data_IF_087306920737
#
_entry.id   IF_087306920737
#
_cell.length_a   1.000
_cell.length_b   1.000
_cell.length_c   1.000
_cell.angle_alpha   90.00
_cell.angle_beta   90.00
_cell.angle_gamma   90.00
#
_symmetry.space_group_name_H-M   'P 1'
#
loop_
_entity.id
_entity.type
_entity.pdbx_description
1 polymer ?
#
# COMPACT_ATOMS: atom_id res chain seq x y z
N UNK A 1 -6.57 -12.09 -18.52
CA UNK A 1 -5.35 -12.07 -19.12
C UNK A 1 -4.21 -13.03 -18.54
N UNK A 2 -3.43 -13.92 -19.59
CA UNK A 2 -2.81 -15.02 -19.41
C UNK A 2 -1.36 -14.88 -18.85
N UNK A 3 -0.93 -13.08 -18.46
CA UNK A 3 0.19 -13.08 -17.82
C UNK A 3 -0.02 -12.74 -16.12
N UNK A 4 -1.47 -12.57 -15.81
CA UNK A 4 -2.11 -12.73 -14.79
C UNK A 4 -2.10 -14.07 -14.16
N UNK A 5 -2.94 -14.59 -15.05
CA UNK A 5 -3.36 -16.11 -14.49
C UNK A 5 -1.98 -17.18 -14.35
N UNK A 6 -0.96 -16.67 -14.73
CA UNK A 6 0.32 -17.35 -14.60
C UNK A 6 0.94 -17.43 -13.25
N UNK A 7 0.80 -15.82 -12.19
CA UNK A 7 1.16 -15.22 -11.18
C UNK A 7 0.42 -15.26 -9.87
N UNK A 8 -1.10 -15.41 -10.48
CA UNK A 8 -2.17 -15.39 -9.33
C UNK A 8 -3.35 -16.44 -9.32
N UNK A 9 -3.49 -17.18 -8.18
CA UNK A 9 -4.55 -17.99 -8.19
C UNK A 9 -6.10 -16.73 -8.54
N UNK A 10 -6.94 -17.50 -9.59
CA UNK A 10 -8.02 -17.01 -9.81
C UNK A 10 -9.24 -17.43 -8.98
N UNK A 11 -9.13 -18.38 -8.82
CA UNK A 11 -10.09 -19.71 -7.77
C UNK A 11 -9.85 -19.17 -6.71
N UNK A 12 -10.36 -18.86 -5.58
CA UNK A 12 -10.13 -19.04 -4.34
C UNK A 12 -11.12 -19.35 -3.48
N UNK A 13 -11.02 -20.90 -2.45
CA UNK A 13 -12.65 -20.74 -1.64
C UNK A 13 -13.01 -19.90 -1.00
N UNK A 14 -14.15 -20.26 -0.49
CA UNK A 14 -15.15 -19.04 -0.01
C UNK A 14 -14.53 -18.54 1.32
N UNK A 15 -14.13 -19.64 1.72
CA UNK A 15 -13.61 -20.32 3.29
C UNK A 15 -12.63 -19.71 3.80
N UNK A 16 -11.51 -19.33 2.69
CA UNK A 16 -10.34 -18.55 3.03
C UNK A 16 -10.57 -16.85 2.88
N UNK A 17 -11.93 -16.76 2.04
CA UNK A 17 -12.26 -15.39 1.80
C UNK A 17 -12.42 -14.56 2.88
N UNK A 18 -13.84 -15.96 4.04
CA UNK A 18 -14.03 -14.95 5.30
C UNK A 18 -13.25 -15.61 5.95
N UNK A 19 -12.04 -16.10 6.12
CA UNK A 19 -10.99 -16.23 7.03
C UNK A 19 -9.91 -15.02 6.79
N UNK A 20 -9.85 -14.76 5.60
CA UNK A 20 -9.05 -13.61 5.32
C UNK A 20 -9.70 -11.99 6.20
N UNK A 21 -10.84 -11.96 5.30
CA UNK A 21 -11.74 -10.60 6.24
C UNK A 21 -11.69 -10.73 8.19
N UNK A 22 -11.84 -11.80 8.63
CA UNK A 22 -12.13 -12.48 10.34
C UNK A 22 -10.52 -11.58 10.53
N UNK A 23 -9.39 -12.20 9.35
CA UNK A 23 -8.13 -11.66 10.19
C UNK A 23 -7.66 -9.99 9.80
N UNK A 24 -8.39 -9.48 9.02
CA UNK A 24 -8.42 -8.28 8.69
C UNK A 24 -9.00 -7.42 10.00
N UNK A 25 -10.31 -7.73 10.22
CA UNK A 25 -11.10 -7.39 11.42
C UNK A 25 -10.38 -7.18 12.53
N UNK A 26 -9.43 -8.41 13.17
CA UNK A 26 -8.66 -8.31 14.09
C UNK A 26 -7.80 -8.01 14.54
N UNK A 27 -6.66 -7.15 12.91
CA UNK A 27 -5.78 -6.54 13.30
C UNK A 27 -5.39 -4.89 12.49
N UNK A 28 -6.55 -4.70 11.82
CA UNK A 28 -6.99 -3.47 11.52
C UNK A 28 -7.47 -2.06 12.43
N UNK A 29 -6.59 -2.38 13.25
CA UNK A 29 -7.77 -0.78 14.61
C UNK A 29 -6.64 -0.17 14.84
N UNK A 30 -7.03 0.68 15.29
CA UNK A 30 -6.02 1.50 16.51
C UNK A 30 -4.90 1.38 16.75
N UNK A 31 -5.15 0.82 17.99
CA UNK A 31 -4.03 -0.28 18.70
C UNK A 31 -2.72 -1.08 17.91
N UNK A 32 -3.25 -1.46 16.91
CA UNK A 32 -2.18 -2.19 16.05
C UNK A 32 -1.36 -0.98 15.17
N UNK A 33 -2.07 0.17 14.77
CA UNK A 33 -1.25 1.41 13.88
C UNK A 33 -0.75 1.53 15.24
N UNK A 34 -1.10 2.20 16.38
CA UNK A 34 0.10 2.93 17.00
C UNK A 34 1.05 1.66 18.29
N UNK A 35 0.99 0.65 17.62
CA UNK A 35 2.14 -0.32 17.94
C UNK A 35 3.30 -0.27 16.72
N UNK A 36 3.22 0.16 15.17
CA UNK A 36 3.78 0.64 14.49
C UNK A 36 4.81 1.74 15.28
N UNK A 37 6.05 1.22 15.51
CA UNK A 37 7.11 2.47 16.00
C UNK A 37 8.13 2.39 15.65
N UNK A 38 8.29 1.86 13.82
CA UNK A 38 9.39 1.92 12.73
C UNK A 38 9.28 2.71 11.61
N UNK A 39 9.66 4.16 11.58
CA UNK A 39 9.65 4.53 10.02
C UNK A 39 8.88 3.75 8.92
N UNK A 40 7.99 4.26 8.41
CA UNK A 40 7.08 3.91 7.19
C UNK A 40 7.53 4.15 6.08
N UNK A 41 7.36 3.87 4.70
CA UNK A 41 7.03 4.44 3.61
C UNK A 41 5.86 3.63 3.33
N UNK A 42 5.30 4.53 2.50
CA UNK A 42 3.66 3.90 1.74
C UNK A 42 4.05 4.43 0.26
N UNK A 43 3.63 3.87 -0.26
CA UNK A 43 3.51 3.76 -1.77
C UNK A 43 2.16 3.84 -2.69
N UNK A 44 1.74 4.32 -3.27
CA UNK A 44 -0.01 3.93 -3.64
C UNK A 44 0.15 5.02 -4.83
N UNK A 45 -1.00 3.67 -5.89
CA UNK A 45 -0.93 4.65 -7.15
C UNK A 45 -2.56 5.79 -6.79
N UNK A 46 -2.10 6.77 -6.66
CA UNK A 46 -3.31 8.27 -6.78
C UNK A 46 -2.93 9.01 -7.98
N UNK A 47 -3.72 9.41 -8.73
CA UNK A 47 -3.44 10.54 -9.88
C UNK A 47 -5.05 11.19 -9.98
N UNK A 48 -5.76 10.93 -9.84
CA UNK A 48 -7.51 11.82 -9.13
C UNK A 48 -8.33 10.76 -8.25
N UNK A 49 -9.27 10.73 -7.85
CA UNK A 49 -10.51 10.63 -7.16
C UNK A 49 -11.29 9.54 -8.78
N UNK A 50 -11.20 9.01 -10.05
CA UNK A 50 -11.07 8.21 -10.77
C UNK A 50 -10.19 7.65 -11.28
N UNK A 51 -8.75 7.88 -10.97
CA UNK A 51 -7.75 7.16 -11.36
C UNK A 51 -7.30 6.82 -10.14
N UNK A 52 -7.19 5.94 -9.47
CA UNK A 52 -6.63 5.56 -8.14
C UNK A 52 -6.55 4.02 -7.84
N UNK A 53 -6.13 3.53 -7.10
CA UNK A 53 -5.72 1.84 -6.45
C UNK A 53 -7.27 1.23 -6.41
N UNK A 54 -7.71 0.78 -7.01
CA UNK A 54 -9.19 0.35 -6.97
C UNK A 54 -8.80 -0.77 -5.54
N UNK A 55 -7.69 -1.34 -5.19
CA UNK A 55 -7.76 -3.02 -4.35
C UNK A 55 -7.40 -1.72 -2.64
N UNK A 56 -6.84 -0.88 -2.95
CA UNK A 56 -6.86 -0.10 -1.06
C UNK A 56 -7.41 1.53 -1.29
N UNK A 57 -8.20 1.70 -0.11
CA UNK A 57 -8.72 2.77 -0.24
C UNK A 57 -7.81 4.21 0.27
N UNK A 58 -7.25 4.49 -0.43
CA UNK A 58 -5.95 5.87 -0.72
C UNK A 58 -6.91 7.12 0.53
N UNK A 59 -7.71 7.35 0.46
CA UNK A 59 -8.23 7.97 1.37
C UNK A 59 -8.16 7.57 3.11
N UNK A 60 -8.17 6.15 3.00
CA UNK A 60 -7.93 5.44 4.62
C UNK A 60 -6.30 5.43 4.60
N UNK A 61 -5.69 5.43 3.84
CA UNK A 61 -4.06 5.49 3.92
C UNK A 61 -3.89 6.34 4.66
N UNK A 62 -4.22 7.29 3.96
CA UNK A 62 -3.91 9.03 4.41
C UNK A 62 -4.42 9.18 5.71
N UNK A 63 -5.58 8.54 5.93
CA UNK A 63 -6.46 8.42 7.95
C UNK A 63 -5.43 7.77 8.52
N UNK A 64 -4.82 6.97 8.31
CA UNK A 64 -4.49 5.93 9.05
C UNK A 64 -2.92 6.33 9.47
N UNK A 65 -2.19 7.07 8.30
CA UNK A 65 -0.70 7.70 8.59
C UNK A 65 -0.32 8.30 9.43
N UNK A 66 -1.20 9.25 9.89
CA UNK A 66 -0.90 9.95 11.35
C UNK A 66 -1.33 8.97 12.55
N UNK A 67 -1.67 8.34 12.50
CA UNK A 67 -1.98 7.50 13.63
C UNK A 67 -1.21 6.19 13.94
N UNK A 68 -0.22 6.09 13.31
CA UNK A 68 0.94 4.84 13.23
C UNK A 68 2.04 5.24 14.35
N UNK A 69 2.38 4.61 15.66
CA UNK A 69 3.07 4.79 16.76
C UNK A 69 4.29 6.03 16.31
N UNK A 70 4.86 5.75 14.97
CA UNK A 70 6.00 6.21 14.09
C UNK A 70 5.71 8.05 13.98
N UNK A 71 4.70 7.94 13.78
CA UNK A 71 4.24 9.46 13.24
C UNK A 71 4.69 10.66 14.24
N UNK A 72 5.46 10.65 15.26
CA UNK A 72 5.66 11.57 16.05
C UNK A 72 7.36 12.09 15.74
N UNK A 73 8.08 10.57 14.82
CA UNK A 73 9.35 10.44 14.71
C UNK A 73 9.74 11.93 13.47
N UNK A 74 8.45 11.83 12.82
CA UNK A 74 8.67 12.37 11.43
C UNK A 74 9.65 12.12 10.38
N UNK A 75 9.47 10.83 10.57
CA UNK A 75 9.90 9.87 9.02
C UNK A 75 9.29 9.20 8.36
N UNK A 76 7.74 8.90 8.63
CA UNK A 76 7.21 8.31 7.64
C UNK A 76 6.51 9.49 6.27
N UNK A 77 6.50 8.66 5.89
CA UNK A 77 6.16 9.38 3.69
C UNK A 77 4.91 8.27 3.64
N UNK A 78 3.91 9.44 2.16
CA UNK A 78 3.13 8.58 2.18
C UNK A 78 3.31 9.10 0.60
N UNK A 79 3.65 8.72 -0.14
CA UNK A 79 4.13 8.90 -2.09
C UNK A 79 2.79 8.00 -2.72
N UNK A 80 2.05 9.66 -3.09
CA UNK A 80 1.47 9.51 -4.00
C UNK A 80 1.90 8.95 -5.83
N UNK A 81 1.67 7.92 -6.37
CA UNK A 81 2.19 8.01 -7.62
C UNK A 81 1.42 7.82 -8.39
N UNK A 82 1.46 8.80 -9.63
CA UNK A 82 0.76 9.33 -10.38
C UNK A 82 0.04 8.25 -11.90
N UNK A 83 1.14 7.54 -11.97
CA UNK A 83 1.19 6.49 -13.22
C UNK A 83 1.51 5.02 -12.79
N UNK A 84 0.67 4.17 -12.42
CA UNK A 84 0.61 2.88 -12.13
C UNK A 84 -1.24 1.77 -11.51
N UNK A 85 -0.75 0.96 -10.85
CA UNK A 85 -2.00 0.61 -10.48
C UNK A 85 -1.26 -0.05 -8.57
N UNK A 86 -2.31 -0.65 -8.24
CA UNK A 86 -1.94 -1.41 -7.45
C UNK A 86 -0.74 -2.03 -6.85
N UNK A 87 -0.05 -3.30 -8.34
CA UNK A 87 0.98 -3.01 -7.90
C UNK A 87 1.96 -2.71 -8.85
N UNK A 88 2.43 -1.66 -8.13
CA UNK A 88 3.34 -0.23 -8.39
C UNK A 88 5.12 -1.41 -8.86
N UNK A 89 5.63 -2.14 -8.29
CA UNK A 89 6.77 -2.42 -8.95
C UNK A 89 6.46 -3.66 -9.47
N UNK A 90 5.39 -4.23 -10.07
CA UNK A 90 5.61 -5.39 -10.93
C UNK A 90 6.25 -5.42 -12.28
N UNK A 91 7.12 -5.89 -12.97
CA UNK A 91 7.75 -5.73 -14.18
C UNK A 91 6.77 -6.09 -15.28
N UNK A 92 5.01 -6.69 -15.35
CA UNK A 92 4.28 -7.21 -15.64
C UNK A 92 2.96 -5.54 -15.67
N UNK A 93 3.44 -4.58 -15.33
CA UNK A 93 2.35 -3.61 -14.48
C UNK A 93 3.24 -2.31 -15.53
N UNK A 94 2.52 -1.36 -15.91
CA UNK A 94 3.30 0.32 -16.57
C UNK A 94 3.52 1.24 -16.00
N UNK A 95 3.69 1.35 -14.38
CA UNK A 95 4.44 2.12 -13.96
C UNK A 95 5.55 3.11 -14.16
N UNK A 96 5.52 4.35 -13.52
CA UNK A 96 6.63 5.45 -13.28
C UNK A 96 7.47 4.73 -12.09
N UNK A 97 8.43 3.39 -12.43
CA UNK A 97 9.34 2.79 -11.49
C UNK A 97 10.25 3.69 -11.02
N UNK A 98 10.93 4.79 -11.71
CA UNK A 98 11.56 5.78 -11.66
C UNK A 98 11.96 6.65 -10.48
N UNK A 99 10.18 7.64 -10.33
CA UNK A 99 10.07 8.22 -9.24
C UNK A 99 10.00 7.27 -8.26
N UNK A 100 9.40 6.24 -8.13
CA UNK A 100 9.19 5.36 -6.95
C UNK A 100 10.40 4.66 -6.51
N UNK A 101 11.28 4.55 -7.39
CA UNK A 101 12.90 4.15 -6.58
C UNK A 101 13.72 5.46 -6.14
N UNK A 102 13.35 6.49 -6.78
CA UNK A 102 13.77 7.46 -6.19
C UNK A 102 13.10 8.24 -4.82
N UNK A 103 11.69 8.16 -4.81
CA UNK A 103 10.99 8.14 -3.55
C UNK A 103 12.01 7.24 -2.29
N UNK A 104 11.90 6.23 -2.61
CA UNK A 104 12.70 4.71 -1.76
C UNK A 104 14.09 5.32 -1.79
N UNK A 105 14.65 5.69 -2.43
CA UNK A 105 16.79 6.26 -1.73
C UNK A 105 15.96 7.38 -1.14
N UNK A 106 15.59 8.48 -1.71
CA UNK A 106 15.22 10.07 -0.49
C UNK A 106 14.64 9.37 1.11
N UNK A 107 14.03 8.61 1.24
CA UNK A 107 13.55 8.19 2.27
C UNK A 107 14.54 7.30 2.81
N UNK A 108 15.38 6.41 2.49
CA UNK A 108 16.26 5.62 3.22
C UNK A 108 17.46 6.45 3.40
N UNK A 109 17.53 7.43 2.80
CA UNK A 109 18.87 8.57 3.23
C UNK A 109 18.58 9.61 4.06
N UNK A 110 17.08 9.64 4.23
CA UNK A 110 16.92 10.47 5.76
C UNK A 110 16.69 9.51 6.88
N UNK A 111 16.49 8.24 7.15
CA UNK A 111 16.66 7.52 8.26
C UNK A 111 17.86 8.09 8.93
#
# INVERSE_FOLDING_TARGET
HADYEKHWLIRQRFSALVNLNNLRRYVVKPETFAAITVPVLVLVYYKDEKHQDETIDVVKVREVMPQLGSAAGGKNRLVEVADGNHILLSEFVRTDKATQLRAMRTWLDGL
#
